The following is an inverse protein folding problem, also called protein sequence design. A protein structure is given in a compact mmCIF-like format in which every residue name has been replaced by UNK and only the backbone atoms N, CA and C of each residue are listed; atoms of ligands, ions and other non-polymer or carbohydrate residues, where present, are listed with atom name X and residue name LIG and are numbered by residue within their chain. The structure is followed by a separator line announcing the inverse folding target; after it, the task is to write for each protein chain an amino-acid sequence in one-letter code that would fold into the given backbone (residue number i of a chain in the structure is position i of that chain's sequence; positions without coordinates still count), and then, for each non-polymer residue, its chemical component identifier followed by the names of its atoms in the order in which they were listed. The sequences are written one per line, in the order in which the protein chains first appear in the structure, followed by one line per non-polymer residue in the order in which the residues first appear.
data_IF_352730695720
#
_entry.id   IF_352730695720
#
_cell.length_a   1.000
_cell.length_b   1.000
_cell.length_c   1.000
_cell.angle_alpha   90.00
_cell.angle_beta   90.00
_cell.angle_gamma   90.00
#
_symmetry.space_group_name_H-M   'P 1'
#
loop_
_entity.id
_entity.type
_entity.pdbx_description
1 polymer ?
#
# COMPACT_ATOMS: atom_id res chain seq x y z
N UNK A 1 41.53 16.86 -56.01
CA UNK A 1 42.32 16.47 -54.32
C UNK A 1 40.36 16.90 -53.56
N UNK A 2 39.48 15.87 -53.29
CA UNK A 2 38.68 16.25 -52.82
C UNK A 2 38.79 15.63 -51.41
N UNK A 3 38.06 16.40 -50.42
CA UNK A 3 39.01 16.86 -48.96
C UNK A 3 37.49 15.56 -48.56
N UNK A 4 37.47 14.16 -48.00
CA UNK A 4 36.71 13.79 -47.66
C UNK A 4 35.98 13.99 -46.07
N UNK A 5 34.67 14.96 -46.02
CA UNK A 5 34.26 15.39 -45.21
C UNK A 5 33.50 14.47 -44.37
N UNK A 6 34.21 14.09 -43.56
CA UNK A 6 34.34 13.03 -41.98
C UNK A 6 32.96 13.93 -41.20
N UNK A 7 32.13 12.64 -41.53
CA UNK A 7 30.67 12.52 -40.97
C UNK A 7 31.32 12.33 -38.87
N UNK A 8 31.29 13.67 -38.95
CA UNK A 8 31.39 14.02 -37.30
C UNK A 8 29.89 13.71 -36.72
N UNK A 9 29.58 12.05 -36.62
CA UNK A 9 28.24 11.89 -35.78
C UNK A 9 28.29 12.89 -34.58
N UNK A 10 27.46 13.88 -34.16
CA UNK A 10 27.07 14.59 -33.27
C UNK A 10 27.35 13.67 -32.17
N UNK A 11 28.39 13.90 -31.02
CA UNK A 11 28.51 13.87 -30.00
C UNK A 11 27.38 15.03 -28.96
N UNK A 12 26.49 14.48 -27.73
CA UNK A 12 25.90 15.32 -27.52
C UNK A 12 26.48 15.72 -26.33
N UNK A 13 27.38 14.88 -25.57
CA UNK A 13 28.80 15.19 -24.68
C UNK A 13 29.93 14.44 -25.08
N UNK A 14 30.84 15.39 -23.77
CA UNK A 14 32.39 14.98 -24.17
C UNK A 14 33.31 14.35 -22.53
N UNK A 15 33.75 13.46 -22.99
CA UNK A 15 34.46 13.11 -21.51
C UNK A 15 35.76 14.06 -21.89
N UNK A 16 36.56 14.29 -20.55
CA UNK A 16 37.63 14.95 -20.25
C UNK A 16 38.73 14.82 -21.09
N UNK A 17 38.87 13.59 -21.39
CA UNK A 17 39.62 12.72 -22.76
C UNK A 17 39.46 13.03 -24.17
N UNK A 18 38.25 13.71 -24.13
CA UNK A 18 38.06 14.19 -25.71
C UNK A 18 36.82 12.58 -26.46
N UNK A 19 36.60 11.97 -25.34
CA UNK A 19 35.72 11.01 -25.96
C UNK A 19 34.12 12.03 -26.70
N UNK A 20 33.86 11.77 -27.29
CA UNK A 20 32.43 12.02 -27.43
C UNK A 20 31.82 10.92 -27.07
N UNK A 21 30.57 11.36 -26.81
CA UNK A 21 28.93 10.03 -25.97
C UNK A 21 27.88 10.58 -26.82
N UNK A 22 26.95 9.74 -26.57
CA UNK A 22 25.75 9.66 -27.05
C UNK A 22 24.69 9.80 -26.21
N UNK A 23 24.98 9.55 -24.67
CA UNK A 23 23.98 9.68 -23.70
C UNK A 23 24.76 10.58 -22.49
N UNK A 24 23.81 10.80 -21.88
CA UNK A 24 24.17 11.66 -20.55
C UNK A 24 25.37 11.15 -19.65
N UNK A 25 26.51 11.41 -19.09
CA UNK A 25 27.11 10.89 -17.75
C UNK A 25 25.81 11.28 -17.18
N UNK A 26 26.51 9.89 -16.13
CA UNK A 26 26.06 10.18 -14.54
C UNK A 26 24.18 9.38 -14.71
N UNK A 27 23.96 8.49 -16.02
CA UNK A 27 22.75 8.25 -16.27
C UNK A 27 22.76 7.36 -17.15
N UNK A 28 21.82 6.31 -16.72
CA UNK A 28 21.78 5.05 -18.07
C UNK A 28 20.40 5.22 -18.50
N UNK A 29 20.53 5.58 -19.82
CA UNK A 29 19.24 5.76 -20.29
C UNK A 29 18.74 4.66 -20.77
N UNK A 30 17.73 4.19 -20.96
CA UNK A 30 16.79 3.20 -21.10
C UNK A 30 15.79 3.25 -22.07
N UNK A 31 15.51 2.48 -23.23
CA UNK A 31 14.45 2.33 -24.41
C UNK A 31 12.79 2.38 -23.48
N UNK A 32 11.76 3.03 -23.75
CA UNK A 32 10.72 2.58 -22.82
C UNK A 32 9.66 1.24 -23.35
N UNK A 33 10.11 1.03 -24.72
CA UNK A 33 9.32 0.23 -25.35
C UNK A 33 10.01 -1.39 -24.62
N UNK A 34 11.29 -1.46 -25.05
CA UNK A 34 11.81 -3.03 -24.70
C UNK A 34 12.76 -2.85 -23.33
N UNK A 35 12.87 -1.99 -22.64
CA UNK A 35 13.97 -1.63 -21.70
C UNK A 35 15.31 -1.86 -21.91
N UNK A 36 15.72 -1.99 -22.89
CA UNK A 36 17.15 -1.96 -23.96
C UNK A 36 17.98 -0.66 -23.13
N UNK A 37 19.06 -0.98 -22.97
CA UNK A 37 20.18 0.39 -22.46
C UNK A 37 21.16 0.70 -23.45
N UNK A 38 20.97 2.75 -23.55
CA UNK A 38 21.93 2.80 -24.50
C UNK A 38 23.56 3.11 -24.01
N UNK A 39 24.66 2.77 -24.97
CA UNK A 39 25.76 3.07 -24.89
C UNK A 39 26.19 4.14 -25.35
N UNK A 40 26.93 4.98 -24.44
CA UNK A 40 27.49 6.22 -24.38
C UNK A 40 27.93 6.20 -25.14
N UNK A 41 28.96 5.45 -25.46
CA UNK A 41 29.67 5.46 -26.61
C UNK A 41 29.32 5.37 -28.17
N UNK A 42 28.77 4.23 -28.29
CA UNK A 42 28.54 4.35 -29.34
C UNK A 42 26.68 4.83 -29.86
N UNK A 43 26.03 4.96 -28.81
CA UNK A 43 24.81 5.57 -29.03
C UNK A 43 23.68 4.43 -29.79
N UNK A 44 24.00 2.57 -29.33
CA UNK A 44 23.14 1.86 -29.86
C UNK A 44 22.70 1.64 -28.44
N UNK A 45 21.85 0.42 -28.77
CA UNK A 45 20.83 -0.10 -28.01
C UNK A 45 20.91 -1.92 -26.96
N UNK A 46 21.50 -1.61 -26.30
CA UNK A 46 21.30 -3.21 -25.68
C UNK A 46 20.48 -3.98 -24.77
N UNK A 47 20.49 -5.06 -24.70
CA UNK A 47 20.03 -6.28 -23.44
C UNK A 47 21.15 -6.43 -22.34
N UNK A 48 22.17 -6.41 -22.71
CA UNK A 48 23.30 -6.30 -22.39
C UNK A 48 24.59 -5.65 -22.39
N UNK A 49 24.57 -4.56 -22.23
CA UNK A 49 25.49 -3.30 -22.15
C UNK A 49 27.02 -3.73 -21.75
N UNK A 50 26.92 -4.72 -20.18
CA UNK A 50 28.24 -4.77 -19.89
C UNK A 50 28.79 -6.36 -20.29
N UNK A 51 28.25 -7.01 -21.23
CA UNK A 51 28.67 -7.42 -22.67
C UNK A 51 29.26 -6.47 -23.14
N UNK A 52 28.53 -5.51 -24.67
CA UNK A 52 29.33 -4.93 -25.27
C UNK A 52 29.85 -4.12 -24.83
N UNK A 53 30.03 -3.33 -24.01
CA UNK A 53 31.53 -2.29 -22.99
C UNK A 53 32.78 -3.12 -23.62
N UNK A 54 32.57 -4.28 -23.51
CA UNK A 54 34.16 -4.97 -23.74
C UNK A 54 34.61 -4.52 -25.25
N UNK A 55 33.80 -4.41 -26.22
CA UNK A 55 34.22 -3.72 -27.79
C UNK A 55 34.67 -2.79 -27.77
N UNK A 56 34.71 -1.56 -26.73
CA UNK A 56 35.21 -0.75 -26.44
C UNK A 56 36.57 -0.68 -25.56
N UNK A 57 36.62 -1.75 -24.76
CA UNK A 57 37.80 -1.71 -24.53
C UNK A 57 37.69 -1.57 -22.64
N UNK A 58 36.32 -1.58 -22.36
CA UNK A 58 35.65 -1.27 -21.22
C UNK A 58 35.80 -2.80 -20.32
N UNK A 59 35.87 -2.87 -19.23
CA UNK A 59 35.38 -3.66 -17.95
C UNK A 59 33.63 -2.84 -17.84
N UNK A 60 33.04 -3.63 -16.94
CA UNK A 60 31.85 -3.20 -16.58
C UNK A 60 31.84 -2.35 -15.55
N UNK A 61 32.92 -2.62 -14.27
CA UNK A 61 33.70 -1.64 -13.23
C UNK A 61 34.40 0.14 -14.19
N UNK A 62 35.00 -0.12 -15.17
CA UNK A 62 35.83 1.16 -15.50
C UNK A 62 34.79 1.49 -16.40
N UNK A 63 33.94 1.16 -16.87
CA UNK A 63 32.69 1.85 -17.92
C UNK A 63 32.28 2.35 -16.82
N UNK A 64 31.21 2.09 -15.60
CA UNK A 64 30.44 2.97 -14.77
C UNK A 64 31.51 4.18 -14.34
N UNK A 65 32.55 3.32 -13.74
CA UNK A 65 33.39 5.04 -13.31
C UNK A 65 33.61 6.09 -14.95
N UNK A 66 34.01 5.82 -15.60
CA UNK A 66 34.40 6.34 -16.95
C UNK A 66 32.75 7.30 -17.08
N UNK A 67 31.68 6.79 -16.82
CA UNK A 67 30.64 7.48 -17.24
C UNK A 67 29.55 7.77 -16.18
N UNK A 68 30.69 8.36 -14.94
CA UNK A 68 29.91 8.58 -13.59
C UNK A 68 28.69 7.55 -13.07
N UNK A 69 28.56 6.47 -13.72
CA UNK A 69 27.42 5.53 -12.83
C UNK A 69 27.98 5.21 -11.51
N UNK A 70 26.75 4.96 -10.31
CA UNK A 70 26.65 3.87 -9.49
C UNK A 70 27.69 2.78 -9.64
N UNK A 71 28.75 2.40 -8.76
CA UNK A 71 29.49 1.23 -8.98
C UNK A 71 28.38 -0.16 -9.24
N UNK A 72 26.88 -0.12 -8.49
CA UNK A 72 26.50 -1.22 -8.47
C UNK A 72 24.94 -1.11 -9.75
N UNK A 73 25.12 -0.23 -10.84
CA UNK A 73 24.14 0.23 -11.57
C UNK A 73 24.65 -0.89 -12.79
N UNK A 74 22.85 -1.88 -12.73
CA UNK A 74 22.76 -3.13 -13.95
C UNK A 74 22.72 -2.26 -15.06
N UNK A 75 24.09 -3.23 -15.90
CA UNK A 75 24.17 -2.79 -17.38
C UNK A 75 23.51 -3.73 -18.06
N UNK A 76 22.35 -4.50 -17.34
CA UNK A 76 21.57 -5.56 -18.27
C UNK A 76 19.96 -4.63 -18.12
N UNK A 77 19.27 -5.36 -19.52
CA UNK A 77 17.85 -4.72 -19.06
C UNK A 77 17.06 -5.26 -17.91
N UNK A 78 16.22 -4.64 -17.32
CA UNK A 78 14.99 -5.19 -16.32
C UNK A 78 14.67 -6.98 -16.54
N UNK A 79 14.56 -6.83 -18.12
CA UNK A 79 13.58 -8.27 -18.63
C UNK A 79 14.21 -9.22 -18.31
N UNK A 80 15.78 -9.24 -19.12
CA UNK A 80 16.84 -10.03 -18.84
C UNK A 80 17.63 -10.22 -17.61
N UNK A 81 17.33 -9.42 -16.56
CA UNK A 81 17.69 -9.65 -15.16
C UNK A 81 16.47 -10.21 -14.41
N UNK A 82 14.89 -10.03 -15.24
CA UNK A 82 14.27 -10.90 -14.33
C UNK A 82 14.82 -12.65 -15.04
N UNK A 83 14.24 -12.21 -16.09
CA UNK A 83 14.48 -13.79 -16.96
C UNK A 83 15.90 -14.68 -16.22
N UNK A 84 17.13 -14.09 -16.12
CA UNK A 84 18.39 -14.58 -15.27
C UNK A 84 17.83 -15.09 -14.11
N UNK A 85 17.06 -14.08 -12.93
CA UNK A 85 16.43 -14.34 -11.75
C UNK A 85 15.81 -15.75 -11.58
N UNK A 86 14.71 -15.85 -12.49
CA UNK A 86 13.64 -16.70 -12.39
C UNK A 86 14.50 -18.24 -13.23
N UNK A 87 15.82 -18.04 -13.34
CA UNK A 87 16.37 -19.39 -14.15
C UNK A 87 16.62 -19.94 -12.88
N UNK A 88 17.90 -18.84 -12.41
CA UNK A 88 18.67 -19.01 -10.93
C UNK A 88 17.46 -19.31 -10.00
N UNK A 89 16.40 -18.61 -9.48
CA UNK A 89 15.74 -19.44 -8.83
C UNK A 89 15.01 -21.12 -8.73
N UNK A 90 14.70 -21.02 -9.91
CA UNK A 90 14.52 -22.52 -10.63
C UNK A 90 15.33 -23.53 -10.22
N UNK A 91 16.88 -23.06 -10.30
CA UNK A 91 18.28 -23.97 -10.56
C UNK A 91 18.17 -23.93 -8.69
N UNK A 92 18.34 -22.92 -7.85
CA UNK A 92 18.23 -22.68 -6.61
C UNK A 92 17.00 -23.95 -6.01
N UNK A 93 15.31 -23.76 -6.02
CA UNK A 93 14.65 -24.65 -5.78
C UNK A 93 14.88 -26.27 -5.80
N UNK A 94 15.93 -26.09 -7.17
CA UNK A 94 16.05 -28.28 -7.71
C UNK A 94 17.22 -28.58 -7.60
N UNK A 95 17.91 -27.69 -6.97
CA UNK A 95 19.26 -28.80 -6.30
C UNK A 95 19.75 -28.32 -4.74
N UNK A 96 19.82 -29.36 -3.98
CA UNK A 96 20.21 -29.33 -2.65
C UNK A 96 21.66 -29.01 -2.18
N UNK A 97 22.19 -29.47 -3.50
CA UNK A 97 24.00 -28.76 -3.58
C UNK A 97 24.48 -27.10 -3.31
N UNK A 98 23.14 -26.73 -4.38
CA UNK A 98 22.90 -25.46 -4.51
C UNK A 98 22.77 -24.30 -3.50
N UNK A 99 21.52 -25.40 -2.34
CA UNK A 99 21.32 -24.23 -1.55
C UNK A 99 22.61 -24.63 -0.37
N UNK A 100 22.99 -25.54 -0.24
CA UNK A 100 24.25 -25.82 1.05
C UNK A 100 25.28 -24.59 0.81
N UNK A 101 25.86 -24.87 -0.62
CA UNK A 101 26.97 -23.76 -1.04
C UNK A 101 26.20 -22.38 -0.87
N UNK A 102 25.02 -21.99 -1.02
CA UNK A 102 24.62 -20.68 -0.97
C UNK A 102 24.35 -20.46 0.65
N UNK A 103 24.19 -21.47 1.22
CA UNK A 103 23.98 -21.42 3.07
C UNK A 103 25.36 -21.12 3.39
N UNK A 104 26.45 -22.03 3.00
CA UNK A 104 27.80 -21.74 3.66
C UNK A 104 28.06 -20.78 3.28
N UNK A 105 28.04 -19.75 1.87
CA UNK A 105 28.49 -18.50 1.71
C UNK A 105 27.74 -17.44 3.15
N UNK A 106 26.64 -17.69 2.83
CA UNK A 106 25.80 -16.84 3.47
C UNK A 106 26.57 -17.00 5.33
N UNK A 107 26.33 -17.62 5.60
CA UNK A 107 27.12 -18.10 6.50
C UNK A 107 28.77 -17.48 7.00
N UNK A 108 29.14 -17.20 6.09
CA UNK A 108 30.52 -16.74 6.08
C UNK A 108 30.75 -15.26 5.70
N UNK A 109 29.38 -14.88 4.87
CA UNK A 109 29.13 -13.43 5.20
C UNK A 109 28.53 -12.44 6.31
N UNK A 110 28.04 -13.48 7.12
CA UNK A 110 27.19 -13.52 8.20
C UNK A 110 28.90 -13.07 9.13
N UNK A 111 29.42 -13.55 9.28
CA UNK A 111 30.58 -12.91 9.63
C UNK A 111 31.72 -12.32 9.38
N UNK A 112 31.32 -11.48 8.38
CA UNK A 112 31.86 -10.28 7.47
C UNK A 112 31.26 -8.91 7.94
N UNK A 113 30.28 -9.25 8.24
CA UNK A 113 29.06 -8.18 8.04
C UNK A 113 28.81 -7.13 9.00
N UNK A 114 29.87 -7.05 10.42
CA UNK A 114 29.81 -6.63 11.26
C UNK A 114 30.81 -5.01 10.85
N UNK A 115 32.02 -5.04 9.59
CA UNK A 115 32.69 -3.91 9.68
C UNK A 115 32.27 -3.18 8.63
N UNK A 116 30.82 -3.80 7.61
CA UNK A 116 30.83 -3.00 6.24
C UNK A 116 29.43 -2.15 7.04
N UNK A 117 28.95 -2.09 7.93
CA UNK A 117 27.99 -0.83 8.80
C UNK A 117 28.53 0.55 8.58
N UNK A 118 29.82 0.60 8.75
CA UNK A 118 30.49 1.48 9.03
C UNK A 118 30.42 2.50 7.36
N UNK A 119 30.20 2.05 6.77
CA UNK A 119 30.99 3.14 4.97
C UNK A 119 29.89 3.56 4.98
N UNK A 120 30.02 5.34 5.12
CA UNK A 120 28.71 5.97 4.35
C UNK A 120 28.05 5.69 2.90
N UNK A 121 27.05 5.55 2.54
CA UNK A 121 25.81 5.20 1.94
C UNK A 121 25.95 6.49 0.60
N UNK A 122 26.49 6.19 -0.44
CA UNK A 122 26.78 6.95 -1.70
C UNK A 122 25.68 7.67 -1.71
N UNK A 123 25.48 9.11 -2.24
CA UNK A 123 24.15 9.83 -1.94
C UNK A 123 23.12 9.68 -3.39
N UNK A 124 23.70 9.01 -4.22
CA UNK A 124 23.15 8.74 -5.38
C UNK A 124 22.19 7.03 -5.35
N UNK A 125 22.42 6.34 -4.53
CA UNK A 125 21.71 5.34 -3.78
C UNK A 125 21.00 5.70 -3.00
N UNK A 126 20.98 6.64 -1.76
CA UNK A 126 19.97 7.62 -1.13
C UNK A 126 18.99 7.76 -1.75
N UNK A 127 19.34 9.05 -2.82
CA UNK A 127 18.64 9.60 -3.60
C UNK A 127 17.63 8.48 -4.55
N UNK A 128 18.02 7.80 -5.13
CA UNK A 128 17.87 6.07 -6.43
C UNK A 128 16.46 5.66 -5.13
N UNK A 129 17.09 5.36 -4.03
CA UNK A 129 16.13 4.61 -3.32
C UNK A 129 15.32 5.40 -2.26
N UNK A 130 14.87 6.68 -2.79
CA UNK A 130 13.90 7.70 -2.45
C UNK A 130 12.71 7.69 -3.10
N UNK A 131 13.88 7.94 -4.29
CA UNK A 131 12.83 8.06 -5.54
C UNK A 131 11.84 6.96 -5.68
N UNK A 132 12.55 5.95 -5.73
CA UNK A 132 11.93 4.59 -5.81
C UNK A 132 10.89 3.87 -5.08
N UNK A 133 11.07 4.47 -3.87
CA UNK A 133 10.38 4.46 -2.52
C UNK A 133 8.93 5.33 -2.75
N UNK A 134 9.19 6.93 -3.68
CA UNK A 134 7.53 7.83 -3.86
C UNK A 134 6.86 7.20 -5.24
N UNK A 135 8.26 6.40 -6.06
CA UNK A 135 7.89 5.78 -7.39
C UNK A 135 6.18 4.95 -6.67
N UNK A 136 6.98 3.70 -5.83
CA UNK A 136 6.25 2.85 -5.30
C UNK A 136 4.88 3.50 -4.72
N UNK A 137 4.74 4.38 -3.44
CA UNK A 137 3.73 5.16 -3.06
C UNK A 137 2.64 5.87 -4.39
N UNK A 138 2.93 6.42 -5.14
CA UNK A 138 2.07 7.05 -5.82
C UNK A 138 1.66 5.51 -6.95
N UNK A 139 1.96 4.94 -7.07
CA UNK A 139 1.46 3.63 -7.33
C UNK A 139 0.37 2.87 -6.93
N UNK A 140 0.59 2.53 -5.26
CA UNK A 140 -0.42 2.40 -4.53
C UNK A 140 -1.15 3.38 -4.28
N UNK A 141 -1.40 4.56 -4.64
CA UNK A 141 -2.07 5.88 -3.79
C UNK A 141 -3.07 5.85 -5.39
N UNK A 142 -3.01 5.47 -6.69
CA UNK A 142 -3.27 5.42 -8.13
C UNK A 142 -4.83 4.09 -7.98
N UNK A 143 -3.55 2.81 -7.64
CA UNK A 143 -4.57 1.83 -7.34
C UNK A 143 -5.36 2.08 -6.24
N UNK A 144 -5.50 2.67 -5.87
CA UNK A 144 -6.52 2.93 -4.69
C UNK A 144 -7.45 3.54 -4.84
N UNK A 145 -7.03 4.72 -4.97
CA UNK A 145 -7.98 5.90 -5.59
C UNK A 145 -8.91 5.25 -7.42
N UNK A 146 -8.61 4.44 -7.71
CA UNK A 146 -9.49 3.33 -8.92
C UNK A 146 -10.45 2.64 -8.14
N UNK A 147 -9.92 1.16 -7.31
CA UNK A 147 -10.09 0.88 -6.21
C UNK A 147 -11.72 1.74 -5.83
N UNK A 148 -11.66 2.69 -4.86
CA UNK A 148 -12.32 3.21 -4.65
C UNK A 148 -13.31 3.70 -5.77
N UNK A 149 -13.01 4.40 -6.79
CA UNK A 149 -13.96 4.96 -7.71
C UNK A 149 -14.73 3.65 -8.16
N UNK A 150 -14.16 2.54 -8.52
CA UNK A 150 -15.15 1.62 -8.66
C UNK A 150 -15.94 0.88 -7.87
N UNK A 151 -15.68 1.25 -6.66
CA UNK A 151 -17.10 1.26 -5.35
C UNK A 151 -17.80 1.82 -5.43
N UNK A 152 -17.93 3.56 -5.66
CA UNK A 152 -18.50 4.16 -5.67
C UNK A 152 -19.36 4.81 -6.47
N UNK A 153 -19.09 4.39 -8.19
CA UNK A 153 -19.40 4.05 -9.11
C UNK A 153 -19.49 5.79 -9.69
N UNK A 154 -20.64 6.21 -10.49
CA UNK A 154 -20.22 7.71 -10.70
C UNK A 154 -20.55 9.15 -9.18
N UNK A 155 -21.00 8.30 -8.06
CA UNK A 155 -20.70 8.98 -7.33
C UNK A 155 -19.29 9.20 -6.43
N UNK A 156 -19.27 10.82 -6.42
CA UNK A 156 -18.31 11.04 -5.81
C UNK A 156 -18.02 11.09 -4.45
N UNK A 157 -16.75 10.78 -3.38
CA UNK A 157 -15.97 10.94 -2.36
C UNK A 157 -16.80 11.50 -1.52
N UNK A 158 -17.23 12.68 -1.68
CA UNK A 158 -17.73 13.86 -1.28
C UNK A 158 -19.32 13.11 -1.05
N UNK A 159 -19.60 13.36 -2.12
CA UNK A 159 -21.85 12.67 -2.18
C UNK A 159 -21.61 11.73 -1.68
N UNK A 160 -21.20 10.51 -1.67
CA UNK A 160 -20.80 8.95 -0.66
C UNK A 160 -21.00 9.21 0.73
N UNK A 161 -20.24 10.52 1.46
CA UNK A 161 -19.74 10.39 1.97
C UNK A 161 -21.09 11.01 3.29
N UNK A 162 -21.49 12.51 2.79
CA UNK A 162 -22.75 12.87 2.60
C UNK A 162 -24.00 11.94 2.93
N UNK A 163 -24.13 11.00 1.78
CA UNK A 163 -25.66 10.37 2.34
C UNK A 163 -25.51 9.18 2.69
N UNK A 164 -24.14 8.23 3.13
CA UNK A 164 -23.67 7.46 3.90
C UNK A 164 -24.50 8.10 5.34
N UNK A 165 -23.10 9.11 5.40
CA UNK A 165 -23.24 9.80 7.03
C UNK A 165 -24.75 10.24 7.58
N UNK A 166 -25.31 10.87 6.50
CA UNK A 166 -26.98 10.92 7.09
C UNK A 166 -27.65 9.55 7.09
N UNK A 167 -27.60 9.20 6.27
CA UNK A 167 -28.11 7.39 6.57
C UNK A 167 -27.73 6.58 8.26
N UNK A 168 -26.77 7.48 8.73
CA UNK A 168 -26.74 6.98 10.10
C UNK A 168 -25.19 6.05 10.05
N UNK A 169 -24.63 6.32 8.92
CA UNK A 169 -23.24 5.20 8.82
C UNK A 169 -22.34 5.69 9.90
N UNK A 170 -21.55 4.29 10.19
CA UNK A 170 -20.77 4.42 11.77
C UNK A 170 -19.48 5.21 10.60
N UNK A 171 -18.62 6.16 11.37
CA UNK A 171 -16.88 6.19 10.79
C UNK A 171 -16.54 4.73 10.49
N UNK A 172 -16.33 3.76 11.10
CA UNK A 172 -15.90 2.62 10.82
C UNK A 172 -16.49 2.09 9.50
N UNK A 173 -17.79 1.47 9.52
CA UNK A 173 -18.51 1.40 7.64
C UNK A 173 -17.67 2.19 6.64
N UNK A 174 -17.75 3.66 7.08
CA UNK A 174 -17.11 4.98 6.18
C UNK A 174 -15.69 4.31 5.85
N UNK A 175 -14.63 4.25 7.32
CA UNK A 175 -13.42 3.89 6.33
C UNK A 175 -13.43 2.31 5.82
N UNK A 176 -14.34 1.64 6.15
CA UNK A 176 -14.10 0.04 5.63
C UNK A 176 -14.66 0.18 4.10
N UNK A 177 -15.36 0.55 3.62
CA UNK A 177 -15.97 1.15 2.70
C UNK A 177 -14.80 1.71 1.78
N UNK A 178 -14.46 3.20 2.36
CA UNK A 178 -13.68 4.13 1.74
C UNK A 178 -12.33 3.05 1.66
N UNK A 179 -11.38 2.68 2.40
CA UNK A 179 -10.29 2.14 2.56
C UNK A 179 -9.74 3.52 3.03
N UNK A 180 -10.77 4.69 3.56
CA UNK A 180 -9.67 5.64 4.34
C UNK A 180 -9.34 5.32 5.73
N UNK A 181 -8.28 5.81 5.99
CA UNK A 181 -7.70 5.67 8.11
C UNK A 181 -8.28 7.09 8.47
N UNK A 182 -8.59 6.78 9.92
CA UNK A 182 -9.78 7.46 10.37
C UNK A 182 -9.69 8.91 10.41
N UNK A 183 -8.41 9.66 10.35
CA UNK A 183 -7.51 11.13 10.67
C UNK A 183 -8.04 11.63 9.08
N UNK A 184 -7.93 10.84 8.05
CA UNK A 184 -7.96 11.32 6.01
C UNK A 184 -9.54 11.60 6.02
N UNK A 185 -10.46 10.31 6.42
CA UNK A 185 -11.93 10.22 6.76
C UNK A 185 -12.65 11.34 7.54
N UNK A 186 -12.01 11.39 8.45
CA UNK A 186 -12.31 12.89 9.12
C UNK A 186 -12.25 14.15 8.32
N UNK A 187 -11.17 14.60 7.66
CA UNK A 187 -10.47 15.56 6.64
C UNK A 187 -11.57 15.23 5.53
N UNK A 188 -11.90 14.18 5.03
CA UNK A 188 -13.05 13.70 3.90
C UNK A 188 -14.45 14.18 4.15
N UNK A 189 -14.55 14.26 5.29
CA UNK A 189 -15.72 14.48 5.74
C UNK A 189 -16.32 15.70 5.98
N UNK A 190 -15.43 16.97 6.78
CA UNK A 190 -15.31 18.03 6.67
C UNK A 190 -15.22 19.01 5.53
N UNK A 191 -14.34 18.12 4.61
CA UNK A 191 -14.29 18.93 3.11
C UNK A 191 -15.43 18.50 2.12
N UNK A 192 -16.45 17.84 2.94
CA UNK A 192 -17.54 17.10 2.26
C UNK A 192 -18.73 18.21 2.84
N UNK A 193 -18.23 19.13 3.95
CA UNK A 193 -19.23 19.67 4.24
C UNK A 193 -20.05 18.95 5.55
N UNK A 194 -19.19 17.62 5.87
CA UNK A 194 -20.08 16.96 6.88
C UNK A 194 -19.42 17.03 8.69
N UNK A 195 -20.71 18.03 9.43
CA UNK A 195 -20.02 18.35 10.42
C UNK A 195 -19.67 16.97 11.41
N UNK A 196 -18.64 16.56 11.64
CA UNK A 196 -18.32 15.35 12.16
C UNK A 196 -18.85 15.67 13.64
N UNK A 197 -19.38 14.74 14.71
CA UNK A 197 -19.75 14.89 16.26
C UNK A 197 -18.25 14.71 16.70
N UNK A 198 -18.17 15.54 17.76
CA UNK A 198 -16.95 15.75 18.74
C UNK A 198 -16.58 14.33 18.88
N UNK A 199 -15.46 13.96 19.21
CA UNK A 199 -15.49 12.57 20.13
C UNK A 199 -15.32 13.00 21.29
N UNK A 200 -15.92 11.93 21.78
CA UNK A 200 -15.91 12.10 23.58
C UNK A 200 -17.44 12.70 24.52
N UNK A 201 -18.15 13.81 23.08
CA UNK A 201 -19.51 13.66 23.67
C UNK A 201 -20.56 13.08 24.19
N UNK A 202 -20.77 12.76 25.09
CA UNK A 202 -21.44 11.93 25.45
C UNK A 202 -22.97 12.91 24.97
N UNK A 203 -23.80 13.06 23.66
CA UNK A 203 -25.10 13.29 23.38
C UNK A 203 -25.88 12.95 23.63
N UNK A 204 -27.34 12.77 23.84
CA UNK A 204 -28.52 12.42 24.07
C UNK A 204 -28.87 11.53 22.68
N UNK A 205 -28.87 12.05 21.78
CA UNK A 205 -29.09 11.77 20.44
C UNK A 205 -27.90 10.22 20.96
N UNK A 206 -26.50 10.60 20.87
CA UNK A 206 -25.99 9.44 20.70
C UNK A 206 -26.11 8.25 21.80
N UNK A 207 -26.29 8.41 22.87
CA UNK A 207 -27.03 7.39 23.98
C UNK A 207 -28.30 6.85 23.19
N UNK A 208 -29.17 7.36 22.75
CA UNK A 208 -30.12 6.54 21.90
C UNK A 208 -29.88 6.03 20.90
N UNK A 209 -28.72 6.52 20.15
CA UNK A 209 -28.27 5.46 18.42
C UNK A 209 -27.40 4.27 19.09
N UNK A 210 -26.74 4.10 20.51
CA UNK A 210 -26.07 3.16 20.78
C UNK A 210 -26.76 2.46 21.65
N UNK A 211 -27.75 2.39 22.17
CA UNK A 211 -29.23 1.83 22.76
C UNK A 211 -29.92 1.19 21.52
N UNK A 212 -29.92 1.56 20.73
CA UNK A 212 -30.90 1.16 19.39
C UNK A 212 -30.03 -0.36 18.74
N UNK A 213 -28.93 0.18 18.48
CA UNK A 213 -27.72 -0.74 17.81
C UNK A 213 -27.29 -1.43 18.60
N UNK A 214 -27.45 -1.34 20.41
CA UNK A 214 -27.52 -2.85 21.21
C UNK A 214 -28.45 -3.10 20.83
N UNK A 215 -29.84 -2.45 20.84
CA UNK A 215 -30.53 -3.48 20.74
C UNK A 215 -31.26 -4.20 19.35
N UNK A 216 -30.76 -3.64 18.25
CA UNK A 216 -30.72 -4.47 17.13
C UNK A 216 -29.65 -5.80 16.88
N UNK A 217 -28.82 -5.23 17.58
CA UNK A 217 -27.49 -6.78 17.86
C UNK A 217 -27.88 -7.62 18.35
N UNK A 218 -28.67 -7.60 19.94
CA UNK A 218 -29.10 -8.38 20.63
C UNK A 218 -30.17 -8.90 20.00
N UNK A 219 -31.43 -8.61 19.34
CA UNK A 219 -32.31 -9.17 18.30
C UNK A 219 -31.87 -10.11 17.21
N UNK A 220 -30.69 -9.57 16.45
CA UNK A 220 -30.22 -10.54 15.71
C UNK A 220 -29.75 -11.66 15.88
N UNK A 221 -29.16 -11.74 16.96
CA UNK A 221 -28.31 -12.49 17.91
C UNK A 221 -29.25 -13.90 18.15
N UNK A 222 -30.48 -13.40 18.51
CA UNK A 222 -31.90 -14.15 19.07
C UNK A 222 -33.01 -14.72 18.42
N UNK A 223 -32.61 -14.14 16.98
CA UNK A 223 -33.48 -14.58 15.98
C UNK A 223 -34.85 -13.50 16.25
N UNK A 224 -34.93 -12.15 16.59
CA UNK A 224 -36.39 -11.77 17.14
C UNK A 224 -36.31 -10.41 16.51
N UNK A 225 -37.33 -9.52 15.74
CA UNK A 225 -37.58 -8.33 15.34
C UNK A 225 -38.17 -7.39 16.28
N UNK A 226 -38.72 -8.06 17.60
CA UNK A 226 -39.04 -7.49 18.73
C UNK A 226 -38.37 -8.05 19.65
N UNK A 227 -37.18 -7.29 19.93
CA UNK A 227 -36.85 -7.84 21.33
C UNK A 227 -37.47 -7.77 22.60
N UNK A 228 -37.80 -6.12 23.02
CA UNK A 228 -38.72 -6.14 23.88
C UNK A 228 -39.86 -7.32 24.50
N UNK A 229 -40.61 -7.75 23.41
CA UNK A 229 -41.81 -8.39 23.67
C UNK A 229 -41.17 -10.26 23.60
N UNK A 230 -39.92 -10.32 22.98
CA UNK A 230 -38.88 -11.32 23.34
C UNK A 230 -38.35 -11.70 24.76
N UNK A 231 -37.74 -10.69 25.45
CA UNK A 231 -37.36 -10.73 26.44
C UNK A 231 -38.29 -10.72 27.45
N UNK A 232 -39.84 -10.08 27.09
CA UNK A 232 -40.59 -10.92 28.66
C UNK A 232 -41.35 -12.08 28.36
N UNK A 233 -41.56 -12.33 27.06
CA UNK A 233 -42.08 -13.64 26.60
C UNK A 233 -41.13 -14.73 27.41
N UNK A 234 -39.84 -14.60 27.53
CA UNK A 234 -39.15 -15.58 27.84
C UNK A 234 -38.78 -15.41 29.62
N UNK A 235 -38.79 -13.93 30.25
CA UNK A 235 -39.00 -14.50 31.66
C UNK A 235 -39.58 -14.73 32.00
N UNK A 236 -41.50 -14.49 31.68
CA UNK A 236 -42.57 -15.32 31.89
C UNK A 236 -42.45 -16.68 32.07
N UNK A 237 -41.94 -16.97 31.03
CA UNK A 237 -41.44 -18.57 30.83
C UNK A 237 -40.18 -19.12 31.43
N UNK A 238 -40.50 -18.51 32.99
CA UNK A 238 -39.42 -18.81 33.82
C UNK A 238 -37.66 -18.46 33.61
N UNK A 239 -37.18 -18.05 32.48
CA UNK A 239 -36.11 -17.76 32.27
C UNK A 239 -35.30 -17.09 33.36
N UNK A 240 -33.85 -17.43 34.03
CA UNK A 240 -33.30 -16.08 34.89
C UNK A 240 -32.98 -15.46 33.54
N UNK A 241 -32.23 -14.73 34.63
CA UNK A 241 -31.72 -12.74 33.71
C UNK A 241 -30.18 -13.57 33.55
N UNK A 242 -29.89 -14.19 34.07
CA UNK A 242 -28.23 -14.95 33.52
C UNK A 242 -28.63 -15.32 32.80
N UNK A 243 -29.68 -16.34 32.20
CA UNK A 243 -29.76 -17.06 30.96
C UNK A 243 -30.41 -15.91 29.65
N UNK A 244 -31.09 -15.02 30.36
CA UNK A 244 -31.53 -14.43 29.14
C UNK A 244 -29.74 -13.13 28.78
N UNK A 245 -29.49 -12.53 29.73
CA UNK A 245 -28.24 -12.20 29.41
C UNK A 245 -26.89 -13.31 28.66
N UNK A 246 -26.89 -14.40 28.49
CA UNK A 246 -26.24 -14.40 27.82
C UNK A 246 -26.80 -15.05 26.55
N UNK A 247 -28.12 -15.26 26.62
CA UNK A 247 -28.86 -15.79 25.34
C UNK A 247 -28.27 -14.30 24.44
N UNK A 248 -28.41 -12.95 24.69
CA UNK A 248 -28.36 -11.98 24.16
C UNK A 248 -27.15 -11.24 23.91
N UNK A 249 -26.33 -11.70 24.54
CA UNK A 249 -24.48 -11.45 24.56
C UNK A 249 -24.45 -9.79 25.55
N UNK A 250 -25.52 -9.85 26.43
CA UNK A 250 -25.12 -8.49 27.22
C UNK A 250 -25.12 -8.52 28.68
N UNK A 251 -25.03 -8.02 29.86
CA UNK A 251 -25.35 -7.67 31.21
C UNK A 251 -26.76 -8.24 31.91
N UNK A 252 -26.34 -8.62 32.68
CA UNK A 252 -28.26 -8.94 33.46
C UNK A 252 -28.64 -7.05 33.63
N UNK A 253 -27.68 -6.55 34.10
CA UNK A 253 -28.50 -5.07 34.40
C UNK A 253 -28.76 -5.06 33.62
N UNK A 254 -28.15 -4.64 31.92
CA UNK A 254 -28.72 -4.55 30.70
C UNK A 254 -29.92 -5.06 29.94
N UNK A 255 -30.52 -6.72 30.53
CA UNK A 255 -31.36 -7.20 30.60
C UNK A 255 -32.44 -6.80 31.65
N UNK A 256 -32.22 -6.48 33.36
CA UNK A 256 -33.17 -6.03 33.52
C UNK A 256 -33.75 -4.51 33.62
N UNK A 257 -32.73 -3.51 33.00
CA UNK A 257 -33.06 -2.09 32.81
C UNK A 257 -33.87 -1.77 31.44
N UNK A 258 -33.92 -3.31 30.83
CA UNK A 258 -35.02 -3.43 29.47
C UNK A 258 -36.56 -3.79 29.77
N UNK A 259 -36.44 -5.14 30.93
CA UNK A 259 -37.59 -5.72 30.94
C UNK A 259 -38.05 -4.73 31.96
N UNK A 260 -37.85 -3.61 32.85
CA UNK A 260 -38.68 -2.55 33.67
C UNK A 260 -38.41 -1.44 32.63
N UNK A 261 -38.21 -1.48 31.55
CA UNK A 261 -38.79 -0.27 30.40
C UNK A 261 -39.90 -0.47 30.06
N UNK A 262 -40.14 -1.91 29.46
CA UNK A 262 -41.04 -2.30 29.26
C UNK A 262 -42.60 -2.38 29.87
N UNK A 263 -41.84 -2.80 31.55
CA UNK A 263 -43.16 -3.32 32.21
C UNK A 263 -43.62 -2.13 32.99
N UNK A 264 -42.97 -0.61 31.97
CA UNK A 264 -44.07 1.30 32.69
C UNK A 264 -44.87 0.83 32.14
N UNK A 265 -46.11 1.23 32.99
CA UNK A 265 -47.72 1.63 32.35
C UNK A 265 -47.56 2.63 31.71
N UNK A 266 -47.83 2.47 30.36
CA UNK A 266 -48.32 3.76 28.90
C UNK A 266 -49.44 4.33 29.68
N UNK A 267 -49.49 5.41 30.81
CA UNK A 267 -50.49 6.36 31.08
C UNK A 267 -50.46 7.28 29.63
N UNK A 268 -52.07 6.20 29.90
CA UNK A 268 -52.57 7.04 28.05
C UNK A 268 -52.87 8.25 28.74
N UNK A 269 -52.71 9.52 28.43
CA UNK A 269 -52.86 10.92 28.41
C UNK A 269 -54.59 10.99 27.63
N UNK A 270 -55.54 10.50 28.91
CA UNK A 270 -56.67 10.91 28.42
C UNK A 270 -56.92 12.81 28.90
N UNK A 271 -56.98 13.56 28.41
CA UNK A 271 -57.29 15.25 28.84
C UNK A 271 -56.69 15.94 27.36
#
# INVERSE_FOLDING_TARGET
MGAAAGFRHGHLWELPDGTGLHARPGELTVEDATGRLCCHLCGRWYTSLGSHVRAHGYTAESYRAAMDLYAGEPLIARTLSASIRDRQAGRYHRSEELREVFAAGAARLRGRARDVRSRPEPAQRVNRRRAALEAGRRTVATRRAQELAARLGDMTLAEYLRSAYADGASMETLAAVTGLGRVRLRAALDDAGVAVRPVGTNTPEGRRSRALSADRAAAERVGTDDLPTWLADRHTAGWSLVRLAAAVGHSTHWVRWRLERNSAPVLRHLG
#
